data_IF_002805067957
#
_entry.id   IF_002805067957
#
_cell.length_a   1.000
_cell.length_b   1.000
_cell.length_c   1.000
_cell.angle_alpha   90.00
_cell.angle_beta   90.00
_cell.angle_gamma   90.00
#
_symmetry.space_group_name_H-M   'P 1'
#
loop_
_entity.id
_entity.type
_entity.pdbx_description
1 polymer ?
#
# COMPACT_ATOMS: atom_id res chain seq x y z
N UNK A 1 3.75 -76.99 -4.40
CA UNK A 1 4.36 -76.26 -4.54
C UNK A 1 4.71 -75.22 -4.34
N UNK A 2 5.04 -74.57 -3.24
CA UNK A 2 5.30 -73.01 -3.36
C UNK A 2 6.04 -72.21 -3.63
N UNK A 3 5.64 -70.97 -3.82
CA UNK A 3 5.78 -69.88 -4.56
C UNK A 3 6.61 -69.00 -3.97
N UNK A 4 7.92 -69.28 -3.21
CA UNK A 4 8.70 -68.47 -2.27
C UNK A 4 8.44 -66.96 -3.02
N UNK A 5 8.45 -65.31 -2.08
CA UNK A 5 8.21 -63.86 -2.55
C UNK A 5 10.26 -64.33 -2.57
N UNK A 6 10.63 -63.81 -4.41
CA UNK A 6 11.84 -63.00 -4.54
C UNK A 6 12.29 -61.90 -3.71
N UNK A 7 13.13 -61.69 -2.42
CA UNK A 7 13.21 -60.57 -1.77
C UNK A 7 14.44 -59.78 -2.89
N UNK A 8 14.16 -59.00 -3.90
CA UNK A 8 14.72 -58.22 -4.16
C UNK A 8 15.41 -56.74 -3.48
N UNK A 9 16.81 -57.13 -2.65
CA UNK A 9 17.29 -56.23 -1.87
C UNK A 9 17.70 -54.98 -2.99
N UNK A 10 16.98 -53.95 -3.52
CA UNK A 10 17.58 -52.44 -3.53
C UNK A 10 19.09 -52.73 -3.08
N UNK A 11 19.79 -52.50 -4.54
CA UNK A 11 21.06 -51.94 -4.06
C UNK A 11 21.10 -50.41 -3.80
N UNK A 12 22.04 -49.97 -2.67
CA UNK A 12 21.54 -49.15 -1.74
C UNK A 12 22.75 -47.53 -2.82
N UNK A 13 21.86 -47.09 -3.32
CA UNK A 13 23.31 -45.73 -4.51
C UNK A 13 24.20 -45.29 -3.45
N UNK A 14 25.60 -46.40 -4.08
CA UNK A 14 27.14 -45.07 -3.96
C UNK A 14 27.16 -44.36 -3.52
N UNK A 15 26.64 -43.65 -2.03
CA UNK A 15 27.00 -42.28 -1.77
C UNK A 15 28.07 -41.37 -2.04
N UNK A 16 28.55 -40.60 -2.89
CA UNK A 16 29.47 -39.81 -3.18
C UNK A 16 29.59 -38.61 -2.23
N UNK A 17 30.45 -38.19 -1.39
CA UNK A 17 30.82 -37.03 -0.02
C UNK A 17 30.81 -35.59 -1.22
N UNK A 18 29.86 -35.06 -1.34
CA UNK A 18 29.96 -33.88 -2.00
C UNK A 18 30.54 -32.70 -1.26
N UNK A 19 30.87 -32.58 0.19
CA UNK A 19 31.28 -31.31 0.60
C UNK A 19 31.65 -31.78 2.39
N UNK A 20 32.40 -31.39 2.91
CA UNK A 20 32.49 -31.79 4.42
C UNK A 20 32.90 -30.41 4.97
N UNK A 21 32.33 -30.48 6.05
CA UNK A 21 32.58 -28.68 6.64
C UNK A 21 33.87 -28.95 7.68
N UNK A 22 34.92 -27.33 7.89
CA UNK A 22 35.81 -27.55 7.51
C UNK A 22 36.52 -27.78 9.34
N UNK A 23 35.92 -28.80 9.55
CA UNK A 23 35.62 -29.70 11.07
C UNK A 23 35.87 -28.46 12.49
N UNK A 24 35.22 -27.44 12.18
CA UNK A 24 35.40 -26.65 13.26
C UNK A 24 34.16 -26.91 15.01
N UNK A 25 35.27 -27.51 16.03
CA UNK A 25 34.90 -28.17 16.90
C UNK A 25 34.74 -26.53 18.03
N UNK A 26 33.39 -25.88 17.61
CA UNK A 26 32.96 -24.93 18.13
C UNK A 26 31.42 -23.84 18.07
N UNK A 27 30.30 -25.24 17.59
CA UNK A 27 29.53 -24.87 16.94
C UNK A 27 28.61 -24.85 18.29
N UNK A 28 27.17 -24.29 17.95
CA UNK A 28 26.05 -24.03 19.11
C UNK A 28 25.59 -25.72 19.48
N UNK A 29 25.82 -26.47 18.10
CA UNK A 29 25.81 -27.67 18.19
C UNK A 29 26.83 -29.03 18.75
N UNK A 30 28.12 -27.91 18.78
CA UNK A 30 29.28 -29.03 19.46
C UNK A 30 29.07 -28.93 20.92
N UNK A 31 28.90 -27.63 20.71
CA UNK A 31 29.00 -27.04 22.68
C UNK A 31 27.77 -27.60 23.53
N UNK A 32 26.31 -27.64 22.77
CA UNK A 32 25.56 -28.83 23.00
C UNK A 32 25.94 -30.26 23.48
N UNK A 33 26.50 -31.15 22.49
CA UNK A 33 27.05 -31.99 22.38
C UNK A 33 27.82 -32.19 23.90
N UNK A 34 28.91 -31.65 23.71
CA UNK A 34 29.73 -31.51 25.14
C UNK A 34 28.96 -31.16 26.77
N UNK A 35 27.93 -30.14 26.26
CA UNK A 35 27.03 -30.33 27.75
C UNK A 35 26.23 -31.08 28.12
N UNK A 36 25.85 -31.82 26.79
CA UNK A 36 24.85 -33.40 27.69
C UNK A 36 26.35 -34.50 28.16
N UNK A 37 27.48 -34.67 26.92
CA UNK A 37 28.00 -35.56 27.29
C UNK A 37 28.96 -35.30 28.59
N UNK A 38 28.50 -33.90 29.31
CA UNK A 38 29.43 -33.39 30.28
C UNK A 38 28.43 -33.77 31.73
N UNK A 39 26.94 -33.83 31.26
CA UNK A 39 26.03 -33.73 31.95
C UNK A 39 25.66 -35.52 32.45
N UNK A 40 25.63 -36.61 32.41
CA UNK A 40 25.33 -37.45 31.46
C UNK A 40 26.59 -38.41 31.67
N UNK A 41 27.61 -38.09 32.22
CA UNK A 41 29.48 -38.77 31.75
C UNK A 41 29.25 -39.70 30.02
N UNK A 42 28.56 -38.94 29.20
CA UNK A 42 28.53 -39.96 27.97
C UNK A 42 29.34 -39.30 26.76
N UNK A 43 30.36 -40.23 26.43
CA UNK A 43 31.69 -40.28 25.34
C UNK A 43 30.83 -40.23 24.06
N UNK A 44 29.78 -38.87 23.75
CA UNK A 44 29.81 -38.94 22.30
C UNK A 44 30.26 -38.27 21.32
N UNK A 45 31.01 -38.78 20.81
CA UNK A 45 32.20 -38.61 19.17
C UNK A 45 31.68 -37.54 18.35
N UNK A 46 30.32 -37.80 17.38
CA UNK A 46 29.63 -37.42 16.57
C UNK A 46 28.03 -36.73 16.73
N UNK A 47 27.68 -36.35 16.02
CA UNK A 47 26.23 -36.35 15.96
C UNK A 47 25.32 -37.58 15.70
N UNK A 48 25.59 -38.83 15.22
CA UNK A 48 24.80 -39.85 15.42
C UNK A 48 24.87 -40.34 16.55
N UNK A 49 25.89 -40.28 17.93
CA UNK A 49 25.67 -40.66 19.00
C UNK A 49 24.90 -39.49 19.66
N UNK A 50 24.80 -38.75 19.49
CA UNK A 50 23.93 -37.43 19.80
C UNK A 50 22.55 -37.58 19.55
N UNK A 51 22.50 -38.16 18.34
CA UNK A 51 21.13 -38.24 17.85
C UNK A 51 20.31 -39.85 18.68
N UNK A 52 21.58 -40.57 18.58
CA UNK A 52 20.96 -41.96 18.94
C UNK A 52 20.22 -41.66 20.85
N UNK A 53 21.36 -41.28 21.45
CA UNK A 53 20.87 -40.56 22.42
C UNK A 53 19.94 -39.67 23.09
N UNK A 54 19.58 -38.70 21.93
CA UNK A 54 18.52 -37.85 21.68
C UNK A 54 17.05 -38.38 22.13
N UNK A 55 17.24 -39.55 20.72
CA UNK A 55 16.26 -39.99 20.46
C UNK A 55 15.49 -41.37 21.68
N UNK A 56 16.89 -41.95 22.59
CA UNK A 56 16.67 -43.20 23.57
C UNK A 56 15.90 -42.52 24.76
N UNK A 57 16.58 -41.27 24.75
CA UNK A 57 16.42 -40.43 25.60
C UNK A 57 15.97 -38.95 25.98
N UNK A 58 14.87 -39.16 25.25
CA UNK A 58 14.58 -37.79 24.77
C UNK A 58 13.52 -36.77 26.03
N UNK A 59 13.70 -37.55 26.84
CA UNK A 59 12.87 -36.47 28.25
C UNK A 59 13.93 -35.80 28.80
N UNK A 60 15.43 -36.28 28.80
CA UNK A 60 16.52 -35.59 29.34
C UNK A 60 17.57 -34.73 28.38
N UNK A 61 16.90 -35.37 27.30
CA UNK A 61 17.66 -34.33 26.18
C UNK A 61 16.79 -33.01 26.12
N UNK A 62 15.68 -32.91 25.71
CA UNK A 62 14.48 -31.59 26.10
C UNK A 62 14.52 -30.99 27.53
N UNK A 63 14.93 -31.68 28.48
CA UNK A 63 15.19 -31.27 29.80
C UNK A 63 16.54 -30.59 29.94
N UNK A 64 17.51 -30.71 28.87
CA UNK A 64 19.05 -30.22 28.65
C UNK A 64 18.70 -29.43 28.06
N UNK A 65 18.54 -29.47 26.49
CA UNK A 65 17.76 -28.13 25.91
C UNK A 65 17.18 -27.00 26.62
N UNK A 66 16.41 -26.99 27.09
CA UNK A 66 15.75 -26.35 27.57
C UNK A 66 16.56 -25.56 28.56
N UNK A 67 17.96 -25.65 29.58
CA UNK A 67 18.06 -25.49 30.15
C UNK A 67 19.40 -24.66 29.52
N UNK A 68 20.07 -25.16 28.03
CA UNK A 68 20.99 -24.74 27.09
C UNK A 68 20.73 -23.65 26.29
N UNK A 69 19.40 -23.56 25.75
CA UNK A 69 18.83 -22.71 25.24
C UNK A 69 18.50 -21.50 25.96
N UNK A 70 18.27 -21.31 27.49
CA UNK A 70 18.27 -19.48 28.50
C UNK A 70 16.87 -19.35 28.12
N UNK A 71 15.69 -20.76 27.78
CA UNK A 71 14.35 -19.97 27.58
C UNK A 71 14.35 -19.41 29.08
N UNK A 72 13.02 -18.22 28.88
CA UNK A 72 13.02 -17.49 29.71
C UNK A 72 11.65 -17.61 30.09
N UNK A 73 11.28 -18.04 31.54
CA UNK A 73 10.09 -19.26 32.34
C UNK A 73 10.03 -18.08 33.76
N UNK A 74 8.46 -18.25 33.82
CA UNK A 74 8.26 -17.51 35.81
C UNK A 74 7.63 -18.70 36.41
N UNK A 75 7.36 -20.04 35.87
CA UNK A 75 7.73 -21.68 36.72
C UNK A 75 8.08 -22.28 35.71
N UNK A 76 8.86 -23.35 36.10
CA UNK A 76 9.57 -24.32 35.89
C UNK A 76 8.58 -25.52 35.46
N UNK A 77 9.41 -26.48 34.45
CA UNK A 77 8.10 -27.68 34.45
C UNK A 77 8.32 -28.71 35.67
N UNK A 78 7.22 -29.34 35.89
CA UNK A 78 7.36 -30.56 36.99
C UNK A 78 7.26 -31.74 36.59
N UNK A 79 7.28 -31.88 35.01
CA UNK A 79 7.73 -33.11 34.60
C UNK A 79 7.88 -32.37 33.19
N UNK A 80 8.72 -33.46 32.02
CA UNK A 80 9.20 -33.00 30.60
C UNK A 80 8.23 -33.51 29.92
N UNK A 81 7.97 -35.17 29.82
CA UNK A 81 6.87 -35.82 29.07
C UNK A 81 7.06 -37.00 29.76
N UNK A 82 5.49 -37.14 29.46
CA UNK A 82 5.37 -38.98 29.94
C UNK A 82 5.62 -39.69 28.96
N UNK A 83 6.71 -40.64 29.48
CA UNK A 83 7.39 -41.62 28.40
C UNK A 83 6.51 -42.81 28.31
N UNK A 84 5.53 -42.84 28.64
CA UNK A 84 4.61 -44.05 28.39
C UNK A 84 3.73 -43.90 27.29
N UNK A 85 3.79 -42.47 26.99
CA UNK A 85 2.59 -42.24 25.64
C UNK A 85 3.81 -42.20 24.35
N UNK A 86 2.93 -42.95 23.41
CA UNK A 86 3.48 -42.84 22.08
C UNK A 86 2.99 -41.45 21.03
N UNK A 87 3.38 -40.95 19.96
CA UNK A 87 3.51 -39.64 19.49
C UNK A 87 1.94 -39.47 18.96
N UNK A 88 1.49 -40.64 19.07
CA UNK A 88 0.03 -40.75 18.27
C UNK A 88 -0.75 -40.52 19.49
N UNK A 89 -0.70 -40.52 20.89
CA UNK A 89 -1.47 -40.04 21.69
C UNK A 89 -1.44 -38.28 22.41
N UNK A 90 -0.40 -37.70 21.58
CA UNK A 90 -0.23 -36.49 21.89
C UNK A 90 0.37 -36.20 23.42
N UNK A 91 1.21 -36.47 23.73
CA UNK A 91 1.62 -36.12 25.34
C UNK A 91 1.98 -34.65 25.67
N UNK A 92 1.86 -34.24 26.53
CA UNK A 92 1.59 -32.79 26.88
C UNK A 92 3.19 -33.06 27.11
N UNK A 93 3.90 -31.72 27.25
CA UNK A 93 5.10 -31.57 26.91
C UNK A 93 5.68 -29.79 28.15
N UNK A 94 6.29 -30.64 29.13
CA UNK A 94 6.74 -29.45 30.00
C UNK A 94 5.80 -29.54 30.93
N UNK A 95 5.12 -30.05 31.40
CA UNK A 95 3.93 -29.99 32.56
C UNK A 95 4.28 -29.07 33.39
N UNK A 96 3.34 -28.06 34.00
CA UNK A 96 3.29 -27.18 34.51
C UNK A 96 4.41 -26.32 34.70
N UNK A 97 5.16 -25.74 33.36
CA UNK A 97 5.87 -24.38 33.30
C UNK A 97 4.95 -23.60 32.55
N UNK A 98 5.52 -22.41 32.86
CA UNK A 98 4.88 -21.13 32.60
C UNK A 98 5.46 -19.81 31.90
N UNK A 99 5.62 -19.77 30.86
CA UNK A 99 6.69 -19.35 29.94
C UNK A 99 5.63 -18.14 29.05
N UNK A 100 6.34 -17.21 28.61
CA UNK A 100 5.68 -16.40 27.28
C UNK A 100 6.73 -15.95 26.09
N UNK A 101 5.80 -16.24 25.21
CA UNK A 101 7.19 -16.30 24.13
C UNK A 101 7.22 -15.35 23.83
N UNK A 102 6.59 -13.63 23.94
CA UNK A 102 7.04 -12.49 23.40
C UNK A 102 7.96 -12.54 23.99
N UNK A 103 7.91 -12.52 25.20
CA UNK A 103 8.85 -12.41 26.59
C UNK A 103 10.59 -13.08 25.88
N UNK A 104 10.40 -14.40 25.60
CA UNK A 104 11.60 -14.81 25.29
C UNK A 104 12.24 -14.38 23.82
N UNK A 105 11.30 -13.50 22.69
CA UNK A 105 11.84 -13.17 21.83
C UNK A 105 11.92 -11.73 22.22
N UNK A 106 11.94 -11.29 22.97
CA UNK A 106 12.20 -9.53 23.25
C UNK A 106 12.85 -9.57 24.50
N UNK A 107 13.64 -10.82 24.76
CA UNK A 107 14.35 -10.91 26.19
C UNK A 107 16.06 -9.92 25.69
N UNK A 108 16.33 -9.57 24.63
CA UNK A 108 17.55 -8.52 24.20
C UNK A 108 17.40 -7.21 25.45
N UNK A 109 18.67 -7.59 26.19
CA UNK A 109 18.94 -6.01 26.74
C UNK A 109 19.40 -5.37 26.02
N UNK A 110 19.97 -5.39 24.78
CA UNK A 110 20.40 -4.16 24.15
C UNK A 110 19.37 -3.78 23.99
N UNK A 111 18.78 -2.35 24.06
CA UNK A 111 17.71 -1.44 23.57
C UNK A 111 18.02 -1.03 22.20
N UNK A 112 19.49 -0.77 21.73
CA UNK A 112 19.11 -0.18 20.87
C UNK A 112 20.26 -0.48 19.50
N UNK A 113 20.27 -2.40 19.33
CA UNK A 113 20.47 -3.27 18.62
C UNK A 113 18.88 -3.30 17.80
N UNK A 114 19.50 -3.15 16.30
CA UNK A 114 18.04 -3.70 15.35
C UNK A 114 17.47 -4.90 15.80
N UNK A 115 16.15 -4.62 15.83
CA UNK A 115 15.56 -6.52 16.25
C UNK A 115 14.76 -6.57 14.96
N UNK A 116 14.37 -5.53 13.98
CA UNK A 116 13.84 -5.34 12.27
C UNK A 116 14.53 -4.50 11.92
N UNK A 117 14.86 -4.85 10.95
CA UNK A 117 14.63 -4.21 9.09
C UNK A 117 13.48 -4.79 7.93
N UNK A 118 12.46 -2.93 7.82
CA UNK A 118 11.57 -3.64 6.98
C UNK A 118 12.46 -2.82 5.80
N UNK A 119 11.84 -3.06 4.76
CA UNK A 119 12.15 -2.88 3.12
C UNK A 119 10.46 -2.71 2.70
N UNK A 120 10.46 -2.01 1.84
CA UNK A 120 9.04 -1.72 1.10
C UNK A 120 9.18 -0.97 -0.10
N UNK A 121 8.30 -1.84 -1.03
CA UNK A 121 8.77 -1.26 -2.75
C UNK A 121 8.19 0.31 -2.97
N UNK A 122 8.68 1.14 -3.65
CA UNK A 122 8.48 2.14 -3.69
C UNK A 122 9.40 3.50 -2.67
N UNK A 123 10.07 2.79 -1.64
CA UNK A 123 10.77 3.68 -0.59
C UNK A 123 12.18 3.13 -0.72
N UNK A 124 13.39 3.56 -0.80
CA UNK A 124 14.70 3.37 -0.73
C UNK A 124 15.21 3.33 0.23
N UNK A 125 14.98 3.75 1.58
CA UNK A 125 14.99 3.66 2.84
C UNK A 125 14.20 2.47 3.46
N UNK A 126 15.40 1.92 4.07
CA UNK A 126 15.16 0.62 5.00
C UNK A 126 15.25 1.20 6.16
N UNK A 127 13.59 0.54 6.76
CA UNK A 127 13.22 1.29 8.06
C UNK A 127 14.18 0.01 9.18
N UNK A 128 14.65 0.61 10.05
CA UNK A 128 15.06 -0.08 11.43
C UNK A 128 14.41 0.14 12.46
N UNK A 129 14.09 -0.69 13.09
CA UNK A 129 13.52 -0.96 14.73
C UNK A 129 14.26 -1.55 15.69
N UNK A 130 14.43 -0.79 16.67
CA UNK A 130 15.06 -1.56 17.47
C UNK A 130 14.78 -2.31 18.88
N UNK A 131 15.28 -3.16 19.64
CA UNK A 131 14.56 -3.71 20.49
C UNK A 131 13.70 -3.32 21.43
N UNK A 132 14.49 -2.03 21.81
CA UNK A 132 13.90 -0.71 22.81
C UNK A 132 12.64 -0.15 22.11
N UNK A 133 12.48 0.09 20.84
CA UNK A 133 11.00 0.51 20.03
C UNK A 133 10.12 -0.74 19.84
N UNK A 134 10.68 -2.05 19.65
CA UNK A 134 9.88 -3.34 19.44
C UNK A 134 8.90 -3.24 20.22
N UNK A 135 10.04 -3.27 21.68
CA UNK A 135 9.15 -3.75 23.06
C UNK A 135 7.62 -2.54 23.59
N UNK A 136 8.65 -1.15 23.18
CA UNK A 136 7.65 -0.13 23.45
C UNK A 136 6.43 -0.22 22.79
N UNK A 137 6.31 -0.77 21.78
CA UNK A 137 5.36 -0.56 20.79
C UNK A 137 4.31 -2.14 21.11
N UNK A 138 5.32 -3.08 21.31
CA UNK A 138 4.60 -4.23 21.55
C UNK A 138 3.85 -4.17 22.76
N UNK A 139 4.05 -3.28 24.07
CA UNK A 139 3.51 -3.25 25.22
C UNK A 139 2.12 -2.00 24.88
N UNK A 140 2.40 -1.09 24.16
CA UNK A 140 1.24 -0.27 23.95
C UNK A 140 0.20 -1.12 22.95
N UNK A 141 0.22 -1.56 22.19
CA UNK A 141 -0.53 -2.76 21.64
C UNK A 141 -1.53 -3.79 22.74
N UNK A 142 -0.23 -4.30 23.36
CA UNK A 142 -0.90 -5.40 24.16
C UNK A 142 -2.01 -4.50 25.22
N UNK A 143 -1.74 -3.44 25.76
CA UNK A 143 -2.21 -2.50 26.62
C UNK A 143 -3.69 -1.77 25.92
N UNK A 144 -3.37 -1.22 24.73
CA UNK A 144 -4.62 -1.21 24.36
C UNK A 144 -5.76 -2.46 23.85
N UNK A 145 -5.01 -3.85 23.35
CA UNK A 145 -5.79 -5.12 23.39
C UNK A 145 -6.24 -5.37 24.78
N UNK A 146 -5.81 -5.44 26.11
CA UNK A 146 -6.38 -5.39 27.14
C UNK A 146 -7.56 -4.42 27.37
N UNK A 147 -7.27 -3.43 27.07
CA UNK A 147 -8.56 -1.97 27.06
C UNK A 147 -9.38 -2.42 26.20
N UNK A 148 -9.52 -2.83 24.92
CA UNK A 148 -10.56 -3.65 24.12
C UNK A 148 -11.29 -4.40 24.81
N UNK A 149 -10.79 -5.14 25.85
CA UNK A 149 -11.44 -6.22 26.77
C UNK A 149 -11.00 -7.82 26.01
N UNK A 150 -9.77 -8.00 25.16
CA UNK A 150 -9.12 -8.72 24.77
C UNK A 150 -8.46 -9.85 26.07
N UNK A 151 -8.65 -10.81 26.37
CA UNK A 151 -8.44 -12.39 27.33
C UNK A 151 -7.55 -12.77 26.77
N UNK A 152 -7.02 -13.91 28.11
CA UNK A 152 -6.39 -15.05 27.40
C UNK A 152 -7.21 -15.60 26.99
N UNK A 153 -6.51 -16.86 25.68
CA UNK A 153 -7.52 -17.32 24.69
C UNK A 153 -8.39 -16.76 23.62
N UNK A 154 -8.79 -15.61 23.95
CA UNK A 154 -9.71 -14.80 23.06
C UNK A 154 -8.37 -14.92 21.53
N UNK A 155 -8.94 -15.09 20.11
CA UNK A 155 -8.53 -15.09 18.91
C UNK A 155 -8.66 -13.42 18.70
N UNK A 156 -6.86 -13.49 18.03
CA UNK A 156 -6.45 -11.88 17.58
C UNK A 156 -6.17 -12.30 16.04
N UNK A 157 -6.74 -11.77 15.29
CA UNK A 157 -6.25 -12.05 13.39
C UNK A 157 -6.02 -11.40 12.59
N UNK A 158 -5.33 -11.17 12.36
CA UNK A 158 -3.96 -9.93 11.33
C UNK A 158 -4.56 -10.30 9.59
N UNK A 159 -5.11 -9.41 9.07
CA UNK A 159 -5.14 -9.59 7.67
C UNK A 159 -4.20 -8.54 7.14
N UNK A 160 -2.96 -8.87 6.89
CA UNK A 160 -1.92 -7.51 7.17
C UNK A 160 -0.47 -8.27 6.33
N UNK A 161 -0.23 -7.08 5.47
CA UNK A 161 1.05 -7.58 4.90
C UNK A 161 2.37 -7.83 5.78
N UNK A 162 3.50 -8.71 4.94
CA UNK A 162 4.75 -8.21 6.18
C UNK A 162 4.99 -6.96 6.08
N UNK A 163 5.48 -6.66 7.49
CA UNK A 163 6.09 -5.18 7.99
C UNK A 163 6.02 -5.40 9.18
N UNK A 164 6.18 -4.26 10.30
CA UNK A 164 6.38 -3.92 11.78
C UNK A 164 5.42 -3.98 12.23
N UNK A 165 4.47 -4.11 11.64
CA UNK A 165 2.97 -4.02 12.65
C UNK A 165 2.68 -5.28 12.39
N UNK A 166 2.64 -6.02 11.70
CA UNK A 166 2.53 -7.41 12.03
C UNK A 166 3.12 -8.08 13.19
N UNK A 167 4.52 -7.95 13.19
CA UNK A 167 5.32 -8.50 14.11
C UNK A 167 4.75 -7.77 15.69
N UNK A 168 4.15 -6.73 15.62
CA UNK A 168 3.61 -5.93 16.80
C UNK A 168 3.03 -6.24 17.26
N UNK A 169 1.73 -6.65 16.39
CA UNK A 169 0.58 -7.38 16.49
C UNK A 169 0.81 -8.15 16.81
N UNK A 170 0.99 -9.46 16.59
CA UNK A 170 1.66 -11.07 16.66
C UNK A 170 2.14 -10.84 17.83
N UNK A 171 3.12 -10.39 18.25
CA UNK A 171 4.08 -10.23 19.42
C UNK A 171 3.14 -9.64 21.22
N UNK A 172 2.21 -8.53 20.52
CA UNK A 172 1.42 -7.72 21.84
C UNK A 172 -0.09 -9.33 21.57
N UNK A 173 0.14 -9.45 20.77
CA UNK A 173 -1.26 -10.98 21.22
C UNK A 173 -0.31 -11.79 22.22
N UNK A 174 0.45 -12.57 21.56
CA UNK A 174 1.23 -13.39 22.56
C UNK A 174 1.31 -13.35 23.89
N UNK A 175 1.87 -11.89 23.88
CA UNK A 175 2.26 -11.27 25.31
C UNK A 175 1.17 -11.33 26.08
N UNK A 176 0.13 -11.53 26.08
CA UNK A 176 -1.24 -11.26 26.98
C UNK A 176 -1.64 -12.56 26.60
N UNK A 177 -1.55 -13.73 26.03
CA UNK A 177 -1.66 -15.03 26.34
C UNK A 177 -3.36 -15.14 24.92
N UNK A 178 -3.22 -14.14 24.11
CA UNK A 178 -4.10 -14.32 23.50
C UNK A 178 -3.76 -14.77 22.16
N UNK A 179 -4.37 -15.57 21.54
CA UNK A 179 -4.04 -16.50 20.41
C UNK A 179 -4.18 -15.68 18.70
N UNK A 180 -3.01 -15.64 17.96
CA UNK A 180 -2.87 -14.92 17.22
C UNK A 180 -2.40 -16.32 15.91
N UNK A 181 -3.62 -15.56 15.19
CA UNK A 181 -3.70 -16.11 13.49
C UNK A 181 -3.69 -14.83 12.36
N UNK A 182 -3.28 -15.15 11.15
CA UNK A 182 -3.29 -14.36 9.54
C UNK A 182 -3.42 -14.64 8.58
N UNK A 183 -3.97 -13.99 8.01
CA UNK A 183 -4.02 -14.21 6.27
C UNK A 183 -3.26 -12.67 5.85
N UNK A 184 -2.46 -13.13 4.56
CA UNK A 184 -2.03 -12.27 3.78
C UNK A 184 -2.62 -11.07 3.36
N UNK A 185 -3.14 -10.09 2.68
CA UNK A 185 -3.68 -9.12 1.87
C UNK A 185 -4.27 -9.41 0.68
N UNK A 186 -3.30 -10.43 0.09
CA UNK A 186 -3.74 -10.84 -1.19
C UNK A 186 -4.52 -12.40 -1.08
N UNK A 187 -5.18 -12.91 -0.26
CA UNK A 187 -6.55 -13.74 0.04
C UNK A 187 -7.63 -13.09 -0.30
N UNK A 188 -8.58 -13.85 -0.87
CA UNK A 188 -9.68 -13.25 -1.38
C UNK A 188 -10.69 -13.23 -0.51
N UNK A 189 -11.97 -12.80 0.13
CA UNK A 189 -12.53 -12.68 1.04
C UNK A 189 -13.13 -14.21 1.72
N UNK A 190 -13.06 -15.55 0.75
CA UNK A 190 -13.64 -16.70 0.82
C UNK A 190 -12.63 -17.43 1.89
N UNK A 191 -11.53 -17.12 1.11
CA UNK A 191 -9.61 -17.52 1.49
C UNK A 191 -9.72 -17.46 2.87
N UNK A 192 -9.96 -16.63 3.62
CA UNK A 192 -10.16 -15.69 4.76
C UNK A 192 -10.94 -16.04 5.36
N UNK A 193 -12.64 -16.15 5.27
CA UNK A 193 -13.84 -16.51 5.56
C UNK A 193 -13.29 -18.27 6.44
N UNK A 194 -13.00 -18.77 5.58
CA UNK A 194 -12.85 -19.92 5.27
C UNK A 194 -12.00 -20.15 7.04
N UNK A 195 -10.97 -19.48 7.39
CA UNK A 195 -10.02 -19.82 8.18
C UNK A 195 -10.49 -19.03 9.64
N UNK A 196 -10.62 -17.97 9.33
CA UNK A 196 -11.69 -16.92 10.76
C UNK A 196 -12.54 -17.46 11.39
N UNK A 197 -13.62 -17.30 10.35
CA UNK A 197 -14.80 -18.41 10.65
C UNK A 197 -14.89 -19.36 11.81
N UNK A 198 -14.05 -20.59 11.39
CA UNK A 198 -13.32 -21.67 12.26
C UNK A 198 -13.50 -20.88 13.84
N UNK A 199 -12.40 -20.15 13.90
CA UNK A 199 -11.96 -19.68 15.21
C UNK A 199 -12.70 -18.63 15.86
N UNK A 200 -13.43 -17.61 15.43
CA UNK A 200 -14.13 -16.94 15.82
C UNK A 200 -13.71 -15.87 16.75
N UNK A 201 -12.35 -15.19 16.13
CA UNK A 201 -11.67 -13.45 16.47
C UNK A 201 -12.46 -12.66 16.75
N UNK A 202 -12.03 -12.08 17.92
CA UNK A 202 -12.46 -11.02 19.02
C UNK A 202 -11.95 -9.96 18.22
N UNK A 203 -10.87 -9.94 17.65
CA UNK A 203 -10.43 -8.63 17.06
C UNK A 203 -9.12 -8.45 16.35
N UNK A 204 -9.52 -7.95 14.69
CA UNK A 204 -8.77 -7.73 13.37
C UNK A 204 -7.72 -6.80 13.34
N UNK A 205 -6.46 -6.92 13.00
CA UNK A 205 -5.80 -5.94 12.33
C UNK A 205 -5.85 -5.85 11.03
N UNK A 206 -5.88 -5.00 10.44
CA UNK A 206 -6.18 -5.01 8.89
C UNK A 206 -5.24 -3.52 8.23
N UNK A 207 -5.28 -3.98 6.96
CA UNK A 207 -4.38 -2.15 6.36
C UNK A 207 -5.54 -1.82 5.36
N UNK A 208 -5.51 -0.42 4.81
CA UNK A 208 -6.36 -0.11 3.57
C UNK A 208 -6.45 -0.10 2.54
N UNK A 209 -4.98 -0.36 2.10
CA UNK A 209 -4.55 -1.04 1.12
C UNK A 209 -2.92 -1.36 1.34
N UNK A 210 -2.30 -1.51 0.02
CA UNK A 210 -1.39 -2.50 -0.19
C UNK A 210 -0.35 -2.43 -1.32
N UNK A 211 0.68 -1.99 -1.65
CA UNK A 211 1.55 -2.01 -2.57
C UNK A 211 2.41 -3.62 -3.17
N UNK A 212 2.05 -3.75 -4.16
CA UNK A 212 2.77 -4.66 -4.82
C UNK A 212 2.72 -4.51 -6.50
N UNK A 213 4.08 -4.65 -7.11
CA UNK A 213 4.40 -4.63 -8.05
C UNK A 213 4.67 -3.56 -8.82
N UNK A 214 4.90 -2.43 -7.86
CA UNK A 214 4.40 -0.93 -7.87
C UNK A 214 3.33 -0.86 -8.37
N UNK A 215 2.08 -1.37 -7.80
CA UNK A 215 0.75 -0.77 -8.29
C UNK A 215 0.32 -0.65 -6.76
N UNK A 216 -0.73 -0.18 -6.48
CA UNK A 216 -1.59 -0.01 -5.20
C UNK A 216 -2.98 -1.22 -5.36
N UNK A 217 -2.92 -1.74 -4.77
CA UNK A 217 -4.67 -2.61 -4.50
C UNK A 217 -5.18 -2.13 -3.12
N UNK A 218 -6.42 -1.53 -3.17
CA UNK A 218 -7.32 -1.58 -2.04
C UNK A 218 -7.64 -2.66 -1.81
N UNK A 219 -8.20 -2.20 -0.10
CA UNK A 219 -7.98 -3.47 0.80
C UNK A 219 -9.40 -3.82 1.60
N UNK A 220 -9.92 -2.81 1.38
CA UNK A 220 -11.35 -2.13 2.35
C UNK A 220 -12.20 -2.98 1.84
N UNK A 221 -12.31 -2.95 0.55
CA UNK A 221 -13.95 -3.98 -0.16
C UNK A 221 -13.79 -5.18 0.96
N UNK A 222 -12.58 -5.72 0.15
CA UNK A 222 -12.30 -6.77 0.80
C UNK A 222 -12.65 -7.42 2.17
N UNK A 223 -11.58 -6.13 3.06
CA UNK A 223 -12.18 -6.62 4.74
C UNK A 223 -13.75 -6.48 5.23
N UNK A 224 -14.05 -5.30 4.31
CA UNK A 224 -15.73 -5.09 5.20
C UNK A 224 -16.64 -6.20 4.44
N UNK A 225 -16.12 -7.00 3.21
CA UNK A 225 -16.50 -8.27 3.20
C UNK A 225 -16.72 -9.49 3.84
N UNK A 226 -15.17 -9.54 4.30
CA UNK A 226 -14.88 -10.58 5.73
C UNK A 226 -15.22 -10.39 6.80
N UNK A 227 -15.37 -9.21 7.55
CA UNK A 227 -16.03 -8.89 8.95
C UNK A 227 -17.87 -8.99 8.57
N UNK A 228 -18.12 -8.75 7.46
CA UNK A 228 -19.59 -9.00 7.67
C UNK A 228 -19.68 -10.55 8.12
N UNK A 229 -18.98 -11.46 7.29
CA UNK A 229 -18.94 -12.80 7.44
C UNK A 229 -18.35 -13.57 8.83
N UNK A 230 -18.02 -12.13 9.77
CA UNK A 230 -17.14 -12.85 11.39
C UNK A 230 -18.46 -12.29 12.20
N UNK A 231 -19.46 -12.96 12.63
CA UNK A 231 -20.77 -12.76 13.51
C UNK A 231 -20.38 -12.03 14.75
N UNK A 232 -19.03 -12.83 15.92
CA UNK A 232 -18.27 -13.07 16.54
C UNK A 232 -17.23 -11.38 16.97
N UNK A 233 -16.88 -11.07 15.73
CA UNK A 233 -16.17 -10.30 15.71
C UNK A 233 -16.60 -8.61 16.48
N UNK A 234 -15.58 -7.98 17.55
CA UNK A 234 -16.15 -6.85 18.24
C UNK A 234 -15.56 -6.01 17.43
N UNK A 235 -14.26 -5.86 16.85
CA UNK A 235 -13.61 -4.78 17.04
C UNK A 235 -12.99 -5.16 15.77
N UNK A 236 -12.49 -3.71 14.99
CA UNK A 236 -11.60 -3.81 13.85
C UNK A 236 -10.29 -2.78 13.71
N UNK A 237 -9.30 -3.21 13.88
CA UNK A 237 -8.24 -2.41 14.15
C UNK A 237 -7.53 -1.84 12.42
N UNK A 238 -7.69 -0.69 11.96
CA UNK A 238 -7.01 -0.10 10.97
C UNK A 238 -5.78 0.39 10.89
N UNK A 239 -4.73 -0.16 10.74
CA UNK A 239 -3.72 0.29 10.69
C UNK A 239 -3.25 1.14 9.52
N UNK A 240 -3.49 2.37 9.50
CA UNK A 240 -3.45 2.99 8.19
C UNK A 240 -1.80 2.46 7.24
N UNK A 241 -1.96 2.30 6.03
CA UNK A 241 -0.68 1.67 5.71
C UNK A 241 0.05 2.79 4.81
N UNK A 242 -0.76 3.96 4.40
CA UNK A 242 -0.50 4.54 3.08
C UNK A 242 -0.71 6.02 3.96
N UNK A 243 -1.44 6.60 4.84
CA UNK A 243 -1.14 7.64 5.60
C UNK A 243 -2.62 7.89 6.80
N UNK A 244 -1.85 8.46 7.88
CA UNK A 244 -3.06 7.93 9.27
C UNK A 244 -3.34 9.06 10.09
N UNK A 245 -3.36 10.07 9.94
CA UNK A 245 -3.64 11.13 10.74
C UNK A 245 -5.19 11.63 10.48
N UNK A 246 -5.71 11.50 9.11
CA UNK A 246 -7.54 12.13 8.98
C UNK A 246 -7.94 10.75 7.78
N UNK A 247 -9.11 10.76 7.35
CA UNK A 247 -9.65 10.12 6.26
C UNK A 247 -9.27 10.61 4.93
N UNK A 248 -9.38 9.29 4.27
CA UNK A 248 -9.18 9.10 3.24
C UNK A 248 -10.33 9.11 2.02
N UNK A 249 -10.54 9.52 1.51
CA UNK A 249 -11.92 10.34 0.52
C UNK A 249 -11.34 9.73 -0.82
N UNK A 250 -12.56 9.54 -1.87
CA UNK A 250 -12.17 8.75 -3.14
C UNK A 250 -11.94 10.18 -4.10
N UNK A 251 -10.83 10.63 -4.67
CA UNK A 251 -10.95 11.88 -5.89
C UNK A 251 -10.33 13.15 -5.04
N UNK A 252 -9.65 12.72 -4.02
CA UNK A 252 -9.12 13.84 -2.91
C UNK A 252 -7.70 13.93 -2.81
N UNK A 253 -7.21 14.52 -2.93
CA UNK A 253 -5.26 14.26 -2.20
C UNK A 253 -6.34 14.55 -0.81
N UNK A 254 -5.59 13.47 0.23
CA UNK A 254 -6.17 14.10 2.03
C UNK A 254 -5.70 14.97 2.40
N UNK A 255 -5.04 15.63 2.72
CA UNK A 255 -4.70 16.61 3.51
C UNK A 255 -3.36 17.68 2.56
N UNK A 256 -3.65 18.94 3.20
CA UNK A 256 -2.80 19.95 2.51
C UNK A 256 -1.29 19.43 4.22
N UNK A 257 0.21 19.59 2.93
CA UNK A 257 1.23 19.70 4.27
C UNK A 257 1.46 20.97 5.49
N UNK A 258 1.91 19.90 6.21
CA UNK A 258 2.27 20.96 7.39
C UNK A 258 3.05 22.37 6.79
N UNK A 259 3.17 23.42 7.68
CA UNK A 259 3.87 24.65 6.98
C UNK A 259 3.80 25.32 5.93
N UNK A 260 2.49 24.20 5.24
CA UNK A 260 2.40 25.13 3.75
C UNK A 260 0.90 25.55 4.10
N UNK A 261 0.53 26.96 3.89
CA UNK A 261 -0.73 27.50 3.98
C UNK A 261 -1.47 27.84 2.84
N UNK A 262 -1.69 26.37 2.41
CA UNK A 262 -2.40 26.21 0.96
C UNK A 262 -3.95 26.69 1.10
N UNK A 263 -4.79 27.46 0.03
CA UNK A 263 -5.90 27.62 0.11
C UNK A 263 -6.55 27.54 -1.56
N UNK A 264 -7.08 27.61 -1.85
CA UNK A 264 -7.94 27.46 -2.86
C UNK A 264 -8.86 29.56 -3.39
N UNK A 265 -8.38 29.94 -4.12
CA UNK A 265 -8.81 31.44 -4.39
C UNK A 265 -9.24 31.70 -5.64
N UNK A 266 -10.53 32.55 -5.39
CA UNK A 266 -11.61 32.66 -6.28
C UNK A 266 -10.83 34.01 -7.97
N UNK A 267 -11.11 34.13 -9.03
CA UNK A 267 -10.70 35.20 -9.94
C UNK A 267 -10.55 36.91 -9.21
N UNK A 268 -11.67 37.15 -8.01
CA UNK A 268 -11.40 37.94 -7.55
C UNK A 268 -10.19 38.44 -6.08
N UNK A 269 -9.66 36.73 -5.94
CA UNK A 269 -8.41 36.93 -5.16
C UNK A 269 -8.95 36.91 -3.52
N UNK A 270 -9.87 36.25 -3.39
CA UNK A 270 -10.39 35.66 -2.27
C UNK A 270 -10.65 34.27 -1.68
N UNK A 271 -9.94 33.66 -0.49
CA UNK A 271 -10.34 32.22 -0.68
C UNK A 271 -11.86 31.62 -0.63
N UNK A 272 -11.55 30.59 -1.37
CA UNK A 272 -13.04 29.65 -1.29
C UNK A 272 -12.87 28.29 -1.21
N UNK A 273 -14.12 27.50 -0.26
CA UNK A 273 -14.21 26.39 0.33
C UNK A 273 -15.89 25.98 -0.56
N UNK A 274 -15.38 24.58 -1.32
CA UNK A 274 -16.38 24.06 -1.71
C UNK A 274 -16.47 24.44 -2.99
N UNK A 275 -15.85 25.17 -3.41
CA UNK A 275 -15.98 25.97 -4.81
C UNK A 275 -14.22 25.77 -5.51
N UNK A 276 -14.73 25.90 -7.16
CA UNK A 276 -13.51 25.74 -7.53
C UNK A 276 -12.71 26.48 -7.78
N UNK A 277 -10.97 26.97 -7.52
CA UNK A 277 -10.36 28.03 -7.33
C UNK A 277 -8.97 27.61 -7.97
N UNK A 278 -7.97 28.61 -7.75
CA UNK A 278 -6.40 28.79 -7.72
C UNK A 278 -5.56 28.01 -6.76
N UNK A 279 -4.83 26.80 -6.80
CA UNK A 279 -4.29 26.79 -5.80
C UNK A 279 -3.00 27.81 -5.30
N UNK A 280 -3.20 27.86 -4.65
CA UNK A 280 -1.90 29.16 -3.57
C UNK A 280 -1.63 28.63 -2.59
N UNK A 281 -0.11 29.07 -1.97
CA UNK A 281 0.34 29.20 -1.04
C UNK A 281 0.45 30.94 -0.17
N UNK A 282 0.02 31.35 0.77
CA UNK A 282 -0.06 32.46 1.27
C UNK A 282 1.13 32.90 2.71
N UNK A 283 1.60 31.46 2.81
CA UNK A 283 3.14 31.60 3.73
C UNK A 283 4.63 31.39 3.12
N UNK A 284 5.69 31.33 3.20
CA UNK A 284 6.79 30.92 2.70
C UNK A 284 7.31 29.59 3.56
N UNK A 285 7.90 28.93 2.65
CA UNK A 285 8.34 27.41 2.92
C UNK A 285 9.35 27.48 3.05
N UNK A 286 10.18 26.33 3.34
CA UNK A 286 11.78 26.12 3.49
C UNK A 286 11.98 25.67 2.20
N UNK A 287 11.11 24.63 1.18
CA UNK A 287 11.27 24.36 0.18
C UNK A 287 10.87 25.01 -1.36
N UNK A 288 10.81 26.35 -1.09
CA UNK A 288 10.03 27.37 -2.19
C UNK A 288 11.85 27.72 -3.05
N UNK A 289 11.44 27.88 -3.94
CA UNK A 289 12.77 27.97 -4.97
C UNK A 289 13.22 29.27 -4.87
N UNK A 290 14.63 29.42 -4.26
CA UNK A 290 15.09 30.76 -4.09
C UNK A 290 15.46 31.79 -4.75
N UNK A 291 15.17 31.30 -6.25
CA UNK A 291 15.49 32.04 -7.47
C UNK A 291 15.19 31.13 -8.64
N UNK A 292 15.39 31.98 -10.05
CA UNK A 292 15.51 30.92 -11.28
C UNK A 292 16.69 31.61 -11.56
N UNK A 293 17.22 30.63 -12.01
CA UNK A 293 19.43 30.76 -12.69
C UNK A 293 18.82 31.44 -14.19
N UNK A 294 19.92 32.61 -13.99
CA UNK A 294 20.12 33.09 -14.98
C UNK A 294 18.29 34.19 -15.60
N UNK A 295 18.12 34.71 -14.53
CA UNK A 295 17.18 35.02 -13.93
C UNK A 295 17.36 36.41 -13.15
N UNK A 296 18.38 37.65 -13.59
CA UNK A 296 18.77 38.40 -12.56
C UNK A 296 18.35 39.33 -11.97
N UNK A 297 17.04 39.60 -12.65
CA UNK A 297 16.13 40.39 -11.71
C UNK A 297 14.83 39.90 -10.93
N UNK A 298 15.10 38.36 -11.08
CA UNK A 298 13.71 37.94 -10.73
C UNK A 298 12.28 37.98 -11.15
N UNK A 299 12.21 38.51 -12.75
CA UNK A 299 11.26 38.36 -13.48
C UNK A 299 10.43 37.32 -14.29
N UNK A 300 11.29 36.54 -14.16
CA UNK A 300 10.96 35.31 -14.58
C UNK A 300 10.12 33.98 -13.44
N UNK A 301 10.97 34.26 -12.05
CA UNK A 301 10.59 33.88 -11.57
C UNK A 301 9.22 34.32 -10.36
N UNK A 302 8.88 35.48 -10.52
CA UNK A 302 7.82 36.72 -10.21
C UNK A 302 6.96 36.66 -11.36
N UNK A 303 7.39 36.24 -12.41
CA UNK A 303 5.80 36.27 -13.39
C UNK A 303 5.34 34.72 -13.28
N UNK A 304 5.96 33.81 -13.21
CA UNK A 304 5.85 32.61 -13.08
C UNK A 304 4.71 32.27 -11.68
N UNK A 305 4.84 32.86 -10.86
CA UNK A 305 4.43 32.57 -9.51
C UNK A 305 3.41 33.60 -8.65
N UNK A 306 3.93 34.41 -8.69
CA UNK A 306 3.65 36.05 -8.31
C UNK A 306 2.92 37.49 -9.25
N UNK A 307 2.31 36.84 -10.20
CA UNK A 307 2.04 37.64 -10.93
C UNK A 307 0.02 37.98 -11.01
N UNK A 308 -0.30 36.70 -10.60
CA UNK A 308 -1.66 36.22 -10.26
C UNK A 308 -2.09 36.91 -9.02
N UNK A 309 -1.79 36.89 -8.21
CA UNK A 309 -2.07 37.38 -7.00
C UNK A 309 -0.42 38.26 -6.38
N UNK A 310 -0.53 39.41 -5.86
CA UNK A 310 0.56 40.34 -5.26
C UNK A 310 0.58 39.55 -4.04
N UNK A 311 2.55 38.87 -3.48
CA UNK A 311 2.58 38.79 -2.67
C UNK A 311 2.31 37.25 -2.54
N UNK A 312 1.58 36.67 -3.24
CA UNK A 312 0.40 35.09 -2.85
C UNK A 312 0.99 34.20 -3.85
N UNK A 313 2.21 33.27 -4.05
CA UNK A 313 1.84 32.47 -4.44
C UNK A 313 1.16 31.48 -5.49
N UNK A 314 0.87 31.58 -6.42
CA UNK A 314 0.11 31.05 -7.42
C UNK A 314 0.62 29.69 -8.07
N UNK A 315 0.25 28.32 -7.59
CA UNK A 315 1.11 27.09 -8.13
C UNK A 315 0.92 27.11 -9.64
N UNK A 316 -0.53 27.72 -10.43
CA UNK A 316 -0.70 27.16 -11.58
C UNK A 316 -1.79 25.71 -11.83
N UNK A 317 -2.13 25.29 -10.58
CA UNK A 317 -3.33 24.31 -10.30
C UNK A 317 -4.75 25.00 -10.03
N UNK A 318 -5.64 24.49 -11.06
CA UNK A 318 -7.33 24.74 -10.71
C UNK A 318 -7.43 23.49 -9.53
N UNK A 319 -7.93 23.79 -8.43
CA UNK A 319 -8.18 22.84 -7.52
C UNK A 319 -10.00 22.85 -6.99
N UNK A 320 -10.40 22.19 -5.64
CA UNK A 320 -11.62 22.41 -4.87
C UNK A 320 -11.27 21.81 -3.65
N UNK A 321 -11.14 23.08 -2.84
CA UNK A 321 -11.09 21.83 -1.17
C UNK A 321 -12.40 21.80 -0.51
N UNK A 322 -12.70 20.80 -0.40
CA UNK A 322 -13.60 20.12 0.35
C UNK A 322 -13.97 20.77 1.73
N UNK A 323 -14.66 21.67 1.76
CA UNK A 323 -15.10 22.05 3.24
C UNK A 323 -15.73 21.18 4.27
N UNK A 324 -15.85 19.94 4.31
CA UNK A 324 -16.19 18.91 5.19
C UNK A 324 -14.99 18.05 5.17
N UNK A 325 -14.05 17.48 4.27
CA UNK A 325 -13.29 16.78 4.57
C UNK A 325 -11.37 17.78 4.71
N UNK A 326 -11.66 18.75 3.98
CA UNK A 326 -10.21 19.10 4.15
C UNK A 326 -9.22 18.63 2.87
N UNK A 327 -9.60 17.77 2.36
CA UNK A 327 -9.30 17.54 1.06
C UNK A 327 -8.99 17.74 -0.03
N UNK A 328 -8.28 18.13 -1.18
CA UNK A 328 -7.79 19.28 -2.40
C UNK A 328 -8.66 18.16 -3.49
N UNK A 329 -9.31 18.48 -4.49
CA UNK A 329 -9.77 17.86 -5.30
C UNK A 329 -8.84 18.69 -6.79
N UNK A 330 -8.19 18.24 -7.62
CA UNK A 330 -7.59 18.98 -8.19
C UNK A 330 -8.34 18.53 -9.63
N UNK A 331 -8.68 19.52 -10.49
CA UNK A 331 -8.97 19.87 -11.45
C UNK A 331 -8.45 19.98 -12.57
N UNK A 332 -7.06 20.55 -12.56
CA UNK A 332 -6.20 20.45 -13.83
C UNK A 332 -5.40 21.61 -13.63
N UNK A 333 -4.45 21.58 -14.35
CA UNK A 333 -3.80 22.96 -14.96
C UNK A 333 -4.72 24.11 -15.11
N UNK A 334 -4.39 25.79 -14.19
CA UNK A 334 -4.97 27.34 -14.60
C UNK A 334 -5.16 27.36 -15.84
N UNK A 335 -4.04 27.01 -16.53
CA UNK A 335 -4.11 27.59 -18.13
C UNK A 335 -4.58 26.47 -19.04
N UNK A 336 -5.11 24.96 -18.63
CA UNK A 336 -6.07 24.11 -19.54
C UNK A 336 -7.47 24.32 -18.82
N UNK A 337 -7.87 25.26 -17.69
CA UNK A 337 -9.46 25.26 -17.48
C UNK A 337 -10.42 25.75 -18.87
N UNK A 338 -11.54 25.16 -18.71
CA UNK A 338 -12.45 25.51 -19.71
C UNK A 338 -13.23 26.58 -19.08
N UNK A 339 -13.49 27.72 -19.86
CA UNK A 339 -14.97 28.68 -19.50
C UNK A 339 -15.77 28.74 -20.67
N UNK A 340 -16.69 28.06 -21.14
CA UNK A 340 -17.74 27.77 -21.93
C UNK A 340 -19.03 29.06 -21.19
N UNK A 341 -18.90 30.46 -22.00
CA UNK A 341 -20.13 31.11 -21.53
C UNK A 341 -20.13 31.67 -20.30
N UNK A 342 -18.72 31.52 -19.63
CA UNK A 342 -18.34 32.75 -18.67
C UNK A 342 -18.32 31.49 -17.35
N UNK A 343 -18.62 30.14 -17.49
CA UNK A 343 -18.51 29.31 -16.15
C UNK A 343 -17.04 28.63 -16.38
N UNK A 344 -16.28 28.57 -15.55
CA UNK A 344 -14.66 28.24 -15.16
C UNK A 344 -14.52 26.65 -14.85
N UNK A 345 -14.59 25.77 -15.55
CA UNK A 345 -14.06 24.73 -14.92
C UNK A 345 -13.01 23.79 -15.71
N UNK A 346 -12.87 22.74 -14.51
CA UNK A 346 -11.22 21.73 -14.87
C UNK A 346 -11.81 20.81 -16.11
N UNK A 347 -11.15 20.30 -16.92
CA UNK A 347 -11.12 19.27 -17.57
C UNK A 347 -11.23 18.18 -17.00
N UNK A 348 -10.29 17.79 -15.98
CA UNK A 348 -10.78 16.66 -15.38
C UNK A 348 -12.01 16.61 -14.78
N UNK A 349 -13.22 17.29 -14.38
CA UNK A 349 -14.54 16.74 -14.06
C UNK A 349 -15.07 16.07 -14.77
N UNK A 350 -15.04 16.30 -16.07
CA UNK A 350 -15.49 15.91 -17.32
C UNK A 350 -14.85 14.16 -18.13
N UNK A 351 -13.36 14.09 -17.28
CA UNK A 351 -12.33 13.12 -17.60
C UNK A 351 -13.86 12.08 -16.72
N UNK A 352 -13.75 12.27 -15.29
CA UNK A 352 -14.18 11.25 -14.13
C UNK A 352 -15.58 11.01 -14.82
N UNK A 353 -16.34 11.85 -15.21
CA UNK A 353 -17.28 11.09 -15.83
C UNK A 353 -17.77 10.27 -16.86
N UNK A 354 -16.71 10.58 -17.98
CA UNK A 354 -16.24 9.72 -18.97
C UNK A 354 -16.06 8.53 -18.38
N UNK A 355 -14.97 8.50 -17.49
CA UNK A 355 -14.23 7.22 -17.63
C UNK A 355 -14.49 6.48 -16.63
N UNK A 356 -15.83 6.70 -16.11
CA UNK A 356 -16.64 5.42 -15.52
C UNK A 356 -17.77 4.34 -17.09
N UNK A 357 -17.38 4.89 -18.31
CA UNK A 357 -18.09 4.41 -19.79
C UNK A 357 -16.84 3.10 -20.25
N UNK A 358 -17.49 1.89 -20.15
CA UNK A 358 -16.74 1.26 -20.60
C UNK A 358 -15.99 0.89 -21.74
N UNK A 359 -16.93 1.66 -22.78
CA UNK A 359 -16.60 1.95 -24.10
C UNK A 359 -15.33 2.88 -24.83
N UNK A 360 -14.97 3.53 -23.39
CA UNK A 360 -13.89 4.91 -23.67
C UNK A 360 -12.61 4.65 -23.19
N UNK A 361 -11.45 3.98 -23.60
CA UNK A 361 -10.33 4.09 -22.97
C UNK A 361 -9.36 5.33 -22.80
N UNK A 362 -9.93 6.00 -23.39
CA UNK A 362 -9.00 7.53 -23.03
C UNK A 362 -10.01 8.69 -23.79
N UNK A 363 -9.87 9.95 -23.04
CA UNK A 363 -10.86 10.89 -23.25
C UNK A 363 -9.27 12.24 -23.53
N UNK A 364 -9.93 13.15 -24.06
CA UNK A 364 -9.39 14.24 -23.86
C UNK A 364 -10.15 15.93 -24.20
N UNK A 365 -10.45 16.94 -23.15
CA UNK A 365 -11.00 18.12 -23.29
C UNK A 365 -10.33 19.11 -23.36
N UNK A 366 -10.83 19.65 -24.94
CA UNK A 366 -9.79 21.02 -25.13
C UNK A 366 -11.07 22.20 -25.51
N UNK A 367 -10.62 23.36 -25.17
CA UNK A 367 -11.20 24.59 -25.77
C UNK A 367 -11.15 24.72 -27.04
N UNK A 368 -12.03 25.37 -27.58
CA UNK A 368 -11.81 25.92 -29.43
C UNK A 368 -12.45 27.49 -29.00
N UNK A 369 -12.15 28.20 -29.64
CA UNK A 369 -12.34 30.02 -29.63
C UNK A 369 -12.69 29.95 -30.99
N UNK A 370 -13.78 30.56 -31.04
CA UNK A 370 -14.41 31.72 -32.47
C UNK A 370 -13.56 32.39 -32.31
N UNK A 371 -13.74 33.61 -33.57
CA UNK A 371 -13.05 34.92 -34.77
C UNK A 371 -13.98 35.80 -32.94
N UNK A 372 -14.66 35.60 -32.38
CA UNK A 372 -15.38 36.77 -31.89
C UNK A 372 -14.77 36.63 -30.02
N UNK A 373 -13.99 35.47 -30.26
CA UNK A 373 -13.65 34.99 -28.65
C UNK A 373 -14.74 34.24 -27.85
N UNK A 374 -15.61 34.00 -28.69
CA UNK A 374 -16.73 32.77 -27.76
C UNK A 374 -16.08 31.55 -27.56
N UNK A 375 -15.66 30.81 -26.63
CA UNK A 375 -15.51 29.26 -26.08
C UNK A 375 -16.31 27.94 -26.08
N UNK A 376 -16.03 27.14 -27.00
CA UNK A 376 -16.91 25.91 -26.99
C UNK A 376 -15.79 24.09 -26.36
N UNK A 377 -16.60 24.01 -25.91
CA UNK A 377 -15.81 22.68 -25.39
C UNK A 377 -15.86 21.68 -26.11
N UNK A 378 -14.77 20.70 -26.56
CA UNK A 378 -14.76 19.71 -27.27
C UNK A 378 -14.32 18.41 -26.57
N UNK A 379 -14.99 16.96 -26.75
CA UNK A 379 -14.11 16.06 -26.40
C UNK A 379 -13.71 15.20 -26.94
N UNK A 380 -12.32 14.74 -27.24
CA UNK A 380 -11.85 13.49 -28.17
C UNK A 380 -12.36 12.14 -27.16
N UNK A 381 -12.94 11.28 -28.05
CA UNK A 381 -12.57 10.08 -27.04
C UNK A 381 -11.81 8.88 -27.98
N UNK A 382 -11.40 8.56 -27.29
CA UNK A 382 -10.20 7.13 -27.51
C UNK A 382 -11.25 6.04 -27.22
N UNK A 383 -11.71 5.23 -28.47
CA UNK A 383 -12.15 3.85 -27.95
C UNK A 383 -11.62 2.76 -27.89
N UNK A 384 -12.14 2.03 -26.65
CA UNK A 384 -11.99 0.85 -26.35
C UNK A 384 -11.78 -0.15 -27.11
N UNK A 385 -11.02 -1.33 -27.02
CA UNK A 385 -10.91 -2.30 -28.23
C UNK A 385 -12.71 -3.06 -28.60
N UNK A 386 -12.99 -3.34 -29.87
CA UNK A 386 -13.91 -4.08 -30.38
C UNK A 386 -15.23 -2.81 -29.66
N UNK A 387 -15.29 -2.09 -28.82
CA UNK A 387 -15.98 -0.97 -29.17
C UNK A 387 -16.07 0.37 -30.20
N UNK A 388 -17.55 0.79 -30.93
CA UNK A 388 -17.21 1.85 -32.02
C UNK A 388 -18.03 3.09 -31.25
N UNK A 389 -17.58 4.59 -31.60
CA UNK A 389 -17.91 5.33 -31.67
C UNK A 389 -19.46 5.83 -32.23
N UNK A 390 -20.17 6.19 -31.65
CA UNK A 390 -21.84 6.41 -32.11
C UNK A 390 -22.89 7.27 -31.57
N UNK A 391 -23.23 8.20 -32.53
CA UNK A 391 -24.47 8.99 -31.71
C UNK A 391 -25.08 8.80 -30.24
N UNK A 392 -25.43 7.37 -30.16
CA UNK A 392 -26.03 6.95 -28.69
C UNK A 392 -25.27 6.80 -27.67
N UNK A 393 -24.01 6.81 -27.91
CA UNK A 393 -22.84 6.57 -27.11
C UNK A 393 -22.38 8.55 -26.80
N UNK A 394 -22.50 8.83 -27.90
CA UNK A 394 -21.82 10.76 -27.57
C UNK A 394 -23.85 11.69 -26.26
N UNK A 395 -24.63 10.82 -26.82
CA UNK A 395 -26.06 10.96 -26.06
C UNK A 395 -25.95 10.70 -25.06
N UNK A 396 -25.59 9.20 -24.25
CA UNK A 396 -25.41 8.82 -23.01
C UNK A 396 -24.39 10.08 -22.45
N UNK A 397 -22.79 9.91 -22.92
CA UNK A 397 -22.20 10.90 -22.20
C UNK A 397 -22.57 12.37 -21.98
N UNK A 398 -23.57 13.14 -22.91
CA UNK A 398 -23.89 14.32 -22.99
C UNK A 398 -24.90 14.50 -21.53
N UNK A 399 -25.85 13.42 -21.47
CA UNK A 399 -26.65 13.15 -20.67
C UNK A 399 -26.09 12.82 -19.20
N UNK A 400 -24.76 11.87 -18.70
CA UNK A 400 -24.30 11.90 -17.71
C UNK A 400 -23.33 13.00 -17.51
N UNK A 401 -22.59 13.76 -18.46
CA UNK A 401 -22.09 14.94 -17.83
C UNK A 401 -23.13 16.03 -16.88
N UNK A 402 -24.68 16.20 -18.18
CA UNK A 402 -25.31 17.06 -17.48
C UNK A 402 -25.86 16.56 -16.16
N UNK A 403 -26.41 15.45 -16.36
CA UNK A 403 -26.71 14.98 -14.18
C UNK A 403 -25.59 15.36 -13.48
N UNK A 404 -24.57 14.39 -13.77
CA UNK A 404 -23.24 14.39 -12.77
C UNK A 404 -22.88 16.16 -11.94
N UNK A 405 -22.74 17.10 -13.52
CA UNK A 405 -22.13 18.14 -13.42
C UNK A 405 -23.21 19.23 -13.51
N UNK A 406 -23.04 20.00 -14.63
CA UNK A 406 -24.23 20.64 -14.95
C UNK A 406 -24.39 20.97 -16.56
N UNK A 407 -25.49 21.80 -17.14
CA UNK A 407 -26.04 21.75 -18.42
C UNK A 407 -24.10 22.95 -19.17
N UNK A 408 -23.96 23.42 -18.39
CA UNK A 408 -22.61 23.90 -18.82
C UNK A 408 -21.45 23.49 -18.86
N UNK A 409 -21.13 22.40 -18.44
CA UNK A 409 -20.17 20.85 -18.51
C UNK A 409 -20.21 20.59 -19.91
N UNK A 410 -21.50 20.27 -20.37
CA UNK A 410 -21.82 19.65 -21.81
C UNK A 410 -20.84 19.86 -22.90
N UNK A 411 -20.04 19.22 -23.44
CA UNK A 411 -19.15 19.70 -24.80
C UNK A 411 -20.10 19.95 -25.87
N UNK A 412 -19.95 20.68 -26.79
CA UNK A 412 -20.52 21.03 -27.63
C UNK A 412 -20.19 20.42 -28.83
N UNK A 413 -19.22 19.59 -28.99
CA UNK A 413 -18.57 18.29 -29.88
C UNK A 413 -18.30 17.25 -29.01
N UNK A 414 -18.56 16.02 -29.54
CA UNK A 414 -17.87 14.72 -28.97
C UNK A 414 -17.69 13.92 -30.08
N UNK A 415 -16.12 14.03 -30.14
CA UNK A 415 -15.29 12.89 -31.49
C UNK A 415 -14.89 11.93 -31.37
N UNK A 416 -14.39 11.17 -32.19
CA UNK A 416 -13.58 10.23 -32.00
C UNK A 416 -11.92 10.16 -32.27
N UNK A 417 -11.19 9.95 -31.40
CA UNK A 417 -9.65 10.01 -31.86
C UNK A 417 -8.77 9.02 -31.98
N UNK A 418 -8.08 8.58 -32.57
CA UNK A 418 -6.89 7.19 -32.67
C UNK A 418 -5.97 7.51 -31.48
N UNK A 419 -5.91 9.00 -31.01
CA UNK A 419 -5.02 8.54 -29.86
C UNK A 419 -4.72 10.37 -29.17
N UNK A 420 -4.37 10.16 -28.11
CA UNK A 420 -4.16 11.31 -26.78
C UNK A 420 -3.09 11.54 -26.75
N UNK A 421 -2.46 12.77 -26.92
CA UNK A 421 -0.97 12.85 -26.67
C UNK A 421 -0.90 13.47 -25.46
N UNK A 422 0.32 12.51 -24.72
CA UNK A 422 1.23 13.14 -23.51
C UNK A 422 2.33 13.85 -23.29
N UNK A 423 2.99 14.49 -22.18
CA UNK A 423 3.88 14.04 -21.53
C UNK A 423 5.13 13.09 -21.51
N UNK A 424 6.25 12.93 -21.56
CA UNK A 424 6.92 12.17 -21.27
C UNK A 424 6.93 11.62 -19.63
N UNK A 425 6.24 12.82 -18.72
CA UNK A 425 5.97 12.55 -17.47
C UNK A 425 4.51 11.72 -17.69
N UNK A 426 3.81 11.04 -18.44
CA UNK A 426 2.53 10.65 -18.33
C UNK A 426 0.88 11.69 -18.40
N UNK A 427 1.61 13.07 -18.59
CA UNK A 427 0.23 13.81 -18.10
C UNK A 427 -0.51 14.16 -19.65
N UNK A 428 -1.76 14.60 -20.13
CA UNK A 428 -2.01 14.72 -21.19
C UNK A 428 -1.83 15.71 -21.42
N UNK A 429 -1.69 16.48 -22.74
CA UNK A 429 -1.55 17.64 -23.48
C UNK A 429 -2.44 18.53 -24.27
N UNK A 430 -3.24 19.06 -23.17
CA UNK A 430 -4.31 20.04 -23.90
C UNK A 430 -4.23 20.90 -24.44
N UNK A 431 -3.15 21.82 -23.99
CA UNK A 431 -2.42 22.96 -24.74
C UNK A 431 -1.83 22.63 -25.95
N UNK A 432 -0.97 21.79 -26.39
CA UNK A 432 -0.66 21.48 -27.35
C UNK A 432 -1.71 20.86 -28.56
N UNK A 433 -2.39 20.20 -28.19
CA UNK A 433 -4.37 20.54 -29.28
C UNK A 433 -5.08 21.16 -29.30
N UNK A 434 -5.39 22.45 -28.22
CA UNK A 434 -5.85 23.32 -28.50
C UNK A 434 -4.98 24.54 -29.70
N UNK A 435 -3.68 24.13 -28.99
CA UNK A 435 -2.44 24.57 -30.29
C UNK A 435 -3.02 24.06 -32.05
N UNK A 436 -3.27 22.90 -32.13
CA UNK A 436 -3.35 22.23 -33.31
C UNK A 436 -4.32 22.93 -33.78
N UNK A 437 -5.25 22.34 -33.29
CA UNK A 437 -7.06 22.98 -33.70
C UNK A 437 -6.92 24.53 -33.62
N UNK A 438 -6.06 25.16 -33.73
CA UNK A 438 -6.01 26.39 -33.61
C UNK A 438 -5.33 26.86 -35.28
N UNK A 439 -4.53 25.91 -35.71
CA UNK A 439 -3.74 25.60 -36.94
C UNK A 439 -2.19 26.68 -36.51
N UNK A 440 -1.82 26.59 -35.74
CA UNK A 440 -0.90 27.39 -34.63
C UNK A 440 0.29 25.92 -34.62
N UNK A 441 2.13 25.95 -34.98
CA UNK A 441 2.65 25.77 -34.57
C UNK A 441 2.88 25.48 -33.23
N UNK A 442 3.32 24.19 -33.26
CA UNK A 442 3.54 23.24 -31.41
C UNK A 442 4.90 23.31 -31.15
N UNK A 443 5.74 24.15 -30.96
CA UNK A 443 6.62 24.15 -30.30
C UNK A 443 7.26 22.72 -29.34
N UNK A 444 8.76 22.32 -29.41
CA UNK A 444 9.38 21.45 -28.72
C UNK A 444 8.60 19.99 -28.16
N UNK A 445 7.97 19.79 -29.75
CA UNK A 445 7.36 18.45 -29.82
C UNK A 445 8.49 16.90 -28.96
N UNK A 446 9.57 16.99 -29.00
CA UNK A 446 10.38 16.24 -28.03
C UNK A 446 9.86 15.62 -27.25
N UNK A 447 9.35 16.77 -26.62
CA UNK A 447 9.36 17.11 -24.62
C UNK A 447 7.99 16.20 -25.02
N UNK A 448 7.38 15.28 -25.82
CA UNK A 448 6.13 14.95 -26.06
C UNK A 448 6.43 13.33 -26.00
N UNK A 449 5.57 12.08 -25.29
CA UNK A 449 5.98 10.81 -25.16
C UNK A 449 5.74 10.60 -26.31
N UNK A 450 4.40 10.37 -27.10
CA UNK A 450 3.71 10.12 -28.53
C UNK A 450 3.42 11.44 -29.46
N UNK A 451 4.20 12.37 -29.81
CA UNK A 451 3.57 14.01 -30.28
C UNK A 451 3.18 13.23 -32.04
N UNK A 452 3.44 12.54 -32.53
CA UNK A 452 2.95 12.09 -34.15
C UNK A 452 1.27 12.06 -33.60
N UNK A 453 0.65 11.81 -32.19
CA UNK A 453 -0.51 11.93 -31.94
C UNK A 453 -1.34 13.12 -32.08
N UNK A 454 -0.26 14.45 -31.86
CA UNK A 454 -0.92 15.69 -32.40
C UNK A 454 -1.69 15.75 -33.67
N UNK A 455 -0.65 15.37 -34.82
CA UNK A 455 -1.56 15.15 -36.29
C UNK A 455 -2.49 14.89 -36.19
N UNK A 456 -2.84 14.22 -35.69
CA UNK A 456 -4.80 13.30 -35.57
C UNK A 456 -5.56 14.84 -35.11
N UNK A 457 -5.15 15.83 -34.73
CA UNK A 457 -6.14 16.94 -34.33
C UNK A 457 -6.16 18.06 -35.51
N UNK A 458 -5.19 18.00 -36.79
CA UNK A 458 -5.43 18.60 -37.41
C UNK A 458 -6.20 18.50 -38.49
N UNK A 459 -7.41 19.82 -38.67
CA UNK A 459 -7.93 20.09 -40.19
C UNK A 459 -9.28 18.73 -40.23
N UNK A 460 -9.21 19.14 -38.41
CA UNK A 460 -11.01 18.10 -37.85
C UNK A 460 -11.94 18.98 -39.04
N UNK A 461 -12.69 17.69 -40.12
CA UNK A 461 -14.26 18.82 -40.64
C UNK A 461 -14.91 19.44 -39.83
N UNK A 462 -15.31 18.68 -38.50
CA UNK A 462 -16.18 19.52 -37.54
C UNK A 462 -15.99 20.55 -37.01
N UNK A 463 -14.64 21.03 -36.87
CA UNK A 463 -13.80 21.86 -35.79
C UNK A 463 -13.94 23.38 -37.16
N UNK A 464 -14.32 22.90 -38.46
CA UNK A 464 -14.30 24.37 -39.41
C UNK A 464 -15.35 25.19 -39.49
N UNK A 465 -15.22 26.27 -39.07
CA UNK A 465 -15.93 27.55 -39.00
C UNK A 465 -16.21 27.91 -38.27
N UNK A 466 -16.10 27.49 -36.75
CA UNK A 466 -16.26 27.84 -35.55
C UNK A 466 -15.42 29.43 -35.50
#
# INVERSE_FOLDING_TARGET
MSKEPRAGREEILECQVMWEPDGKKNTQMDRFRAAVGAAFGLALENYDDLYHWSVESYSDFWATFWKFSGIVFSRMYDEVVDTSKGIADVPEWFRGSRLNYAENLLRHEENDKVALYAAREGREEIVKVTFGELRQQVALFAAAMRKMGVKRGDRVVGYLPNGVHAVEAMLAAASIGAIWSSTSPDFGVNGVLDRFSQIQPRLIFSVEAVMYNGKEFGHLDKLLQVVKGLPDLERVVLIPYLNFSIPVYRGEIQARNLGMAVEAWSEEGKAVWGESGELVCTKPLPCQPTHFWNDENGSKYRKAYFSRFPGVWAHGDYCRINPKTGGIIMLGRSDGTLNPNGVRFGSSEIYNIVEAFEEVVDSLCVPQYSKDGEERVLLFLKMASGHTFGPALASSIRSAIRRGLSARHVPSLILETKGIPYTLNGKKVEVAVKQVIAGRAVEHRGAFLNPETLDLYRDIPELQGF
#
